data_IF_472056089081
#
_entry.id   IF_472056089081
#
_cell.length_a   1.000
_cell.length_b   1.000
_cell.length_c   1.000
_cell.angle_alpha   90.00
_cell.angle_beta   90.00
_cell.angle_gamma   90.00
#
_symmetry.space_group_name_H-M   'P 1'
#
loop_
_entity.id
_entity.type
_entity.pdbx_description
1 polymer ?
#
# COMPACT_ATOMS: atom_id res chain seq x y z
N UNK A 1 12.87 -17.10 -17.47
CA UNK A 1 12.03 -16.35 -16.32
C UNK A 1 11.46 -15.00 -16.84
N UNK A 2 10.32 -14.50 -16.61
CA UNK A 2 9.47 -13.60 -16.89
C UNK A 2 10.18 -12.54 -16.78
N UNK A 3 11.09 -12.07 -17.53
CA UNK A 3 12.05 -10.28 -16.67
C UNK A 3 11.65 -9.05 -16.12
N UNK A 4 10.08 -9.44 -15.38
CA UNK A 4 9.63 -8.28 -14.67
C UNK A 4 10.48 -8.42 -13.10
N UNK A 5 11.35 -7.46 -12.33
CA UNK A 5 11.35 -7.68 -11.13
C UNK A 5 10.70 -7.00 -10.53
N UNK A 6 10.55 -7.87 -9.36
CA UNK A 6 9.58 -7.05 -8.21
C UNK A 6 9.96 -6.28 -7.80
N UNK A 7 11.00 -5.82 -7.44
CA UNK A 7 11.78 -5.10 -6.85
C UNK A 7 11.33 -3.19 -7.20
N UNK A 8 11.17 -3.77 -9.10
CA UNK A 8 9.94 -2.30 -9.76
C UNK A 8 9.05 -2.50 -9.41
N UNK A 9 7.89 -2.76 -8.71
CA UNK A 9 6.81 -2.87 -8.20
C UNK A 9 6.35 -1.95 -7.68
N UNK A 10 5.10 -1.92 -7.07
CA UNK A 10 4.38 -0.61 -5.85
C UNK A 10 4.47 -0.98 -4.69
N UNK A 11 5.53 -2.40 -4.35
CA UNK A 11 5.15 -2.80 -3.00
C UNK A 11 5.56 -1.79 -1.74
N UNK A 12 4.67 -2.05 -1.17
CA UNK A 12 5.41 -1.30 0.16
C UNK A 12 4.13 -1.91 1.63
N UNK A 13 4.82 -1.35 2.40
CA UNK A 13 3.81 -1.76 4.03
C UNK A 13 3.74 -0.94 5.06
N UNK A 14 2.59 -0.09 5.76
CA UNK A 14 2.13 0.19 6.74
C UNK A 14 1.67 -0.55 7.68
N UNK A 15 2.77 -0.19 9.31
CA UNK A 15 2.32 -0.80 10.56
C UNK A 15 1.99 -2.55 9.99
N UNK A 16 3.12 -3.15 9.51
CA UNK A 16 2.07 -4.83 9.90
C UNK A 16 3.05 -4.98 10.79
N UNK A 17 2.50 -5.95 11.86
CA UNK A 17 2.08 -6.68 12.73
C UNK A 17 2.60 -8.33 13.18
N UNK A 18 3.39 -8.69 14.21
CA UNK A 18 2.96 -10.09 14.00
C UNK A 18 4.68 -10.89 13.52
N UNK A 19 5.09 -12.10 14.08
CA UNK A 19 6.42 -12.42 14.15
C UNK A 19 7.03 -11.90 12.24
N UNK A 20 6.39 -12.11 11.12
CA UNK A 20 6.63 -12.01 9.90
C UNK A 20 6.85 -10.68 9.80
N UNK A 21 6.64 -9.68 10.38
CA UNK A 21 6.10 -8.13 10.41
C UNK A 21 7.66 -7.63 10.55
N UNK A 22 8.84 -7.82 9.82
CA UNK A 22 10.38 -6.86 10.03
C UNK A 22 10.63 -6.08 8.94
N UNK A 23 11.40 -4.92 9.18
CA UNK A 23 11.62 -4.04 8.21
C UNK A 23 13.17 -4.59 7.64
N UNK A 24 12.90 -4.78 6.26
CA UNK A 24 14.25 -4.84 5.76
C UNK A 24 14.43 -3.91 4.61
N UNK A 25 15.60 -3.65 3.88
CA UNK A 25 15.54 -3.56 2.60
C UNK A 25 15.35 -3.43 1.27
N UNK A 26 14.81 -5.22 1.62
CA UNK A 26 13.89 -6.02 0.53
C UNK A 26 12.42 -5.74 0.91
N UNK A 27 12.11 -4.60 1.33
CA UNK A 27 10.63 -4.93 2.80
C UNK A 27 10.10 -2.94 2.67
N UNK A 28 9.54 -2.41 1.62
CA UNK A 28 9.89 -1.01 1.58
C UNK A 28 8.47 -0.70 2.47
N UNK A 29 8.78 0.46 3.44
CA UNK A 29 7.62 1.00 4.49
C UNK A 29 7.15 2.24 3.36
N UNK A 30 5.94 1.69 4.10
CA UNK A 30 4.65 3.57 3.20
C UNK A 30 5.14 4.46 3.90
N UNK A 31 5.39 5.69 3.65
CA UNK A 31 5.89 6.69 4.70
C UNK A 31 4.52 7.51 5.21
N UNK A 32 4.36 7.24 6.59
CA UNK A 32 3.44 7.76 7.15
C UNK A 32 2.53 8.95 6.85
N UNK A 33 3.03 10.02 6.25
CA UNK A 33 2.29 10.89 5.67
C UNK A 33 0.97 10.07 4.47
N UNK A 34 2.24 9.28 3.57
CA UNK A 34 1.38 8.73 2.23
C UNK A 34 0.46 7.69 2.68
N UNK A 35 -0.01 7.45 3.94
CA UNK A 35 -0.78 6.25 4.46
C UNK A 35 -2.15 7.06 4.37
N UNK A 36 -2.21 8.85 4.21
CA UNK A 36 -3.62 9.39 3.95
C UNK A 36 -4.08 8.95 2.56
N UNK A 37 -3.64 8.99 1.87
CA UNK A 37 -3.94 8.81 0.17
C UNK A 37 -4.51 6.80 0.29
N UNK A 38 -4.23 6.32 1.06
CA UNK A 38 -4.34 4.63 0.98
C UNK A 38 -5.59 4.29 1.60
N UNK A 39 -6.64 5.69 1.70
CA UNK A 39 -7.96 5.16 2.33
C UNK A 39 -9.22 4.82 1.25
N UNK A 40 -10.13 3.75 1.92
CA UNK A 40 -11.31 3.70 1.31
C UNK A 40 -12.16 4.48 0.70
N UNK A 41 -11.94 5.73 0.56
CA UNK A 41 -12.09 6.41 0.38
C UNK A 41 -11.35 7.09 -0.48
N UNK A 42 -10.40 7.08 -0.84
CA UNK A 42 -9.52 7.57 -1.78
C UNK A 42 -9.58 6.35 -2.68
N UNK A 43 -9.65 5.57 -2.51
CA UNK A 43 -9.58 4.49 -3.78
C UNK A 43 -10.82 4.68 -4.72
N UNK A 44 -12.06 4.41 -3.90
CA UNK A 44 -13.54 3.92 -4.12
C UNK A 44 -14.15 4.89 -4.61
N UNK A 45 -13.87 6.61 -4.50
CA UNK A 45 -14.51 7.75 -5.07
C UNK A 45 -15.06 7.85 -5.66
N UNK A 46 -13.51 7.28 -6.69
CA UNK A 46 -14.13 7.54 -8.44
C UNK A 46 -14.44 9.12 -8.83
N UNK A 47 -14.87 9.45 -10.43
CA UNK A 47 -15.35 10.39 -10.34
C UNK A 47 -16.97 10.83 -10.14
N UNK A 48 -17.61 9.69 -9.87
CA UNK A 48 -19.35 9.91 -9.32
C UNK A 48 -19.30 10.06 -7.67
N UNK A 49 -17.96 10.17 -6.76
CA UNK A 49 -18.35 10.22 -5.45
C UNK A 49 -18.62 8.78 -4.97
N UNK A 50 -18.28 7.88 -5.23
CA UNK A 50 -19.26 6.26 -4.78
C UNK A 50 -18.62 6.34 -3.57
N UNK A 51 -19.65 5.90 -2.58
CA UNK A 51 -19.08 5.75 -0.97
C UNK A 51 -20.10 4.58 -0.45
N UNK A 52 -19.51 3.65 -0.91
CA UNK A 52 -20.08 2.05 -0.03
C UNK A 52 -20.22 1.85 1.49
N UNK A 53 -18.96 2.50 1.69
CA UNK A 53 -19.15 2.49 3.58
C UNK A 53 -19.62 3.92 4.55
N UNK A 54 -20.22 3.75 4.98
CA UNK A 54 -20.81 4.80 6.04
C UNK A 54 -20.29 4.47 7.55
#
# INVERSE_FOLDING_TARGET
>A
MSGFSWREARFSEHRNSGPGATVTPDRPQLPPASARDHTAADYLAGPDGWRPTR
#
